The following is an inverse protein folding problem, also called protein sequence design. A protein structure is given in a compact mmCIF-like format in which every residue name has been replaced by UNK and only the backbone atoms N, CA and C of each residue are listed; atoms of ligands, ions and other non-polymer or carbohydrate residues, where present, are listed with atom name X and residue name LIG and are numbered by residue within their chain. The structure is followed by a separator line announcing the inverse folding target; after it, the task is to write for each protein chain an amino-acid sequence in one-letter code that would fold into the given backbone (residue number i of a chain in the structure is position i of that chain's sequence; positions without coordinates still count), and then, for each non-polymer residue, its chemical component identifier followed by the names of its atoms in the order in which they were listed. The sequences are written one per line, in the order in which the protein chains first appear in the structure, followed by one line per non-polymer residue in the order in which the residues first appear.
data_IF_600531724911
#
_entry.id   IF_600531724911
#
_cell.length_a   1.000
_cell.length_b   1.000
_cell.length_c   1.000
_cell.angle_alpha   90.00
_cell.angle_beta   90.00
_cell.angle_gamma   90.00
#
_symmetry.space_group_name_H-M   'P 1'
#
loop_
_entity.id
_entity.type
_entity.pdbx_description
1 polymer ?
#
# COMPACT_ATOMS: atom_id res chain seq x y z
N UNK A 1 46.46 13.48 41.72
CA UNK A 1 46.51 12.35 41.65
C UNK A 1 45.46 11.50 39.78
N UNK A 2 45.79 11.60 39.09
CA UNK A 2 46.39 9.94 38.79
C UNK A 2 45.08 9.06 39.00
N UNK A 3 44.90 8.04 37.83
CA UNK A 3 45.12 7.85 36.62
C UNK A 3 44.00 6.81 35.76
N UNK A 4 43.85 6.85 34.29
CA UNK A 4 44.08 6.09 33.78
C UNK A 4 42.72 4.95 33.40
N UNK A 5 42.86 4.84 31.76
CA UNK A 5 41.88 3.80 31.28
C UNK A 5 41.60 2.53 30.95
N UNK A 6 40.77 2.05 30.73
CA UNK A 6 40.63 0.78 29.87
C UNK A 6 39.47 0.55 29.17
N UNK A 7 39.56 0.42 27.65
CA UNK A 7 39.04 -0.49 26.83
C UNK A 7 38.93 -1.80 27.13
N UNK A 8 37.57 -2.08 26.71
CA UNK A 8 37.70 -3.75 26.22
C UNK A 8 36.42 -3.85 25.53
N UNK A 9 36.80 -3.92 24.14
CA UNK A 9 36.17 -4.55 23.04
C UNK A 9 35.82 -6.19 23.59
N UNK A 10 34.80 -6.80 23.14
CA UNK A 10 34.30 -7.92 22.39
C UNK A 10 33.14 -7.85 22.64
N UNK A 11 32.90 -7.99 20.63
CA UNK A 11 31.77 -9.08 20.20
C UNK A 11 30.94 -9.71 21.34
N UNK A 12 29.34 -9.75 21.00
CA UNK A 12 28.31 -10.93 20.37
C UNK A 12 27.11 -10.30 20.69
N UNK A 13 26.27 -10.13 19.37
CA UNK A 13 25.20 -9.56 18.97
C UNK A 13 23.97 -9.68 19.44
N UNK A 14 22.97 -9.09 19.25
CA UNK A 14 21.59 -9.30 19.09
C UNK A 14 20.57 -8.35 18.07
N UNK A 15 20.67 -8.76 16.77
CA UNK A 15 19.25 -8.43 16.29
C UNK A 15 18.59 -6.99 16.03
N UNK A 16 19.70 -5.89 15.53
CA UNK A 16 18.90 -5.03 14.32
C UNK A 16 18.72 -5.67 13.30
N UNK A 17 17.21 -6.16 12.94
CA UNK A 17 16.67 -6.25 11.39
C UNK A 17 17.20 -5.20 10.67
N UNK A 18 17.84 -4.66 10.30
CA UNK A 18 18.11 -3.77 9.54
C UNK A 18 17.60 -3.86 8.08
N UNK A 19 16.09 -3.39 7.27
CA UNK A 19 15.67 -3.96 6.22
C UNK A 19 16.58 -4.00 5.05
N UNK A 20 17.39 -4.71 4.75
CA UNK A 20 17.77 -4.43 3.47
C UNK A 20 16.74 -4.84 2.47
N UNK A 21 16.23 -4.17 1.91
CA UNK A 21 15.75 -4.12 0.54
C UNK A 21 16.43 -4.78 -0.45
N UNK A 22 17.57 -5.70 -1.01
CA UNK A 22 18.25 -6.76 -1.80
C UNK A 22 17.09 -6.24 -2.76
N UNK A 23 17.52 -5.57 -3.91
CA UNK A 23 18.24 -5.19 -5.51
C UNK A 23 17.14 -6.79 -6.68
N UNK A 24 16.28 -7.65 -6.21
CA UNK A 24 15.68 -8.29 -7.32
C UNK A 24 14.39 -8.17 -7.66
N UNK A 25 13.44 -6.64 -7.69
CA UNK A 25 12.75 -6.28 -7.90
C UNK A 25 12.94 -5.18 -9.45
N UNK A 26 13.70 -4.84 -9.11
CA UNK A 26 14.24 -3.59 -10.05
C UNK A 26 14.87 -3.79 -11.15
N UNK A 27 15.03 -5.15 -11.83
CA UNK A 27 15.51 -5.65 -13.24
C UNK A 27 14.70 -6.08 -14.55
N UNK A 28 13.16 -5.63 -14.15
CA UNK A 28 12.33 -5.69 -15.25
C UNK A 28 12.14 -4.09 -16.23
N UNK A 29 12.89 -4.35 -17.24
CA UNK A 29 12.96 -2.25 -17.78
C UNK A 29 11.25 -2.70 -18.92
N UNK A 30 10.71 -1.43 -18.03
CA UNK A 30 9.56 -1.14 -18.81
C UNK A 30 9.73 0.40 -17.63
N UNK A 31 9.93 1.49 -18.82
CA UNK A 31 9.98 2.78 -18.56
C UNK A 31 8.80 3.33 -17.93
N UNK A 32 8.03 3.90 -16.94
CA UNK A 32 7.76 4.42 -16.00
C UNK A 32 7.32 4.49 -14.46
N UNK A 33 7.88 3.59 -14.21
CA UNK A 33 7.63 3.42 -12.44
C UNK A 33 8.49 3.47 -11.44
N UNK A 34 8.48 5.03 -11.02
CA UNK A 34 9.01 5.29 -9.77
C UNK A 34 8.12 6.29 -8.99
N UNK A 35 7.33 6.88 -9.15
CA UNK A 35 6.57 8.24 -8.37
C UNK A 35 5.56 7.83 -7.12
N UNK A 36 4.64 6.72 -7.85
CA UNK A 36 3.65 6.48 -7.15
C UNK A 36 4.17 5.72 -5.54
N UNK A 37 4.76 4.74 -6.02
CA UNK A 37 5.48 3.12 -4.85
C UNK A 37 6.33 4.16 -3.94
N UNK A 38 7.00 5.33 -3.72
CA UNK A 38 7.64 6.01 -2.97
C UNK A 38 6.71 7.36 -1.87
N UNK A 39 5.66 7.32 -2.30
CA UNK A 39 4.56 8.51 -1.85
C UNK A 39 4.43 7.40 -0.44
N UNK A 40 3.55 6.73 -0.53
CA UNK A 40 2.85 5.62 0.58
C UNK A 40 4.22 5.26 1.53
N UNK A 41 5.61 5.03 1.40
CA UNK A 41 7.04 5.00 1.81
C UNK A 41 7.07 6.07 2.69
N UNK A 42 6.27 7.54 2.11
CA UNK A 42 6.58 8.32 3.26
C UNK A 42 5.69 8.30 4.71
N UNK A 43 5.05 7.91 4.41
CA UNK A 43 3.74 7.63 6.06
C UNK A 43 4.31 7.12 7.39
N UNK A 44 5.59 6.80 7.04
CA UNK A 44 6.25 5.92 8.22
C UNK A 44 7.22 6.10 8.57
N UNK A 45 7.15 6.30 9.65
CA UNK A 45 8.63 6.76 10.52
C UNK A 45 9.97 5.98 10.23
N UNK A 46 10.46 5.67 8.83
CA UNK A 46 11.55 5.38 8.88
C UNK A 46 12.79 6.42 8.61
N UNK A 47 13.84 6.14 9.18
CA UNK A 47 14.94 6.75 8.84
C UNK A 47 15.74 7.46 7.46
N UNK A 48 15.53 8.50 7.02
CA UNK A 48 16.03 8.99 5.69
C UNK A 48 17.88 8.27 5.36
N UNK A 49 18.30 8.33 6.39
CA UNK A 49 19.59 7.76 5.84
C UNK A 49 20.31 6.88 5.74
N UNK A 50 19.03 5.09 5.78
CA UNK A 50 19.60 3.72 5.61
C UNK A 50 18.35 3.25 4.86
N UNK A 51 17.56 4.10 4.34
CA UNK A 51 16.54 3.61 3.22
C UNK A 51 16.89 3.75 1.65
N UNK A 52 16.79 2.47 0.82
CA UNK A 52 17.14 2.83 -0.79
C UNK A 52 15.67 3.42 -1.24
N UNK A 53 16.10 4.86 -1.44
CA UNK A 53 15.53 6.18 -2.44
C UNK A 53 15.85 6.57 -3.54
N UNK A 54 15.06 6.36 -4.75
CA UNK A 54 15.33 7.42 -5.71
C UNK A 54 15.54 8.91 -5.47
N UNK A 55 16.27 9.24 -5.63
CA UNK A 55 16.63 10.98 -5.44
C UNK A 55 15.59 12.10 -5.88
N UNK A 56 14.77 11.53 -7.04
CA UNK A 56 13.99 11.99 -8.13
C UNK A 56 12.90 12.13 -7.15
N UNK A 57 12.65 11.00 -6.63
CA UNK A 57 11.13 11.01 -5.69
C UNK A 57 11.22 11.79 -4.41
N UNK A 58 12.55 11.53 -3.55
CA UNK A 58 12.86 12.83 -2.44
C UNK A 58 12.46 13.93 -2.68
N UNK A 59 13.23 14.60 -3.87
CA UNK A 59 12.79 16.02 -4.80
C UNK A 59 11.54 16.17 -4.79
N UNK A 60 10.75 14.93 -5.90
CA UNK A 60 9.59 15.33 -5.68
C UNK A 60 8.82 15.56 -4.59
N UNK A 61 9.04 14.61 -3.51
CA UNK A 61 8.12 14.45 -1.97
C UNK A 61 8.59 16.16 -1.25
N UNK A 62 9.61 16.36 -1.73
CA UNK A 62 10.00 17.85 -1.06
C UNK A 62 9.46 18.78 -1.45
N UNK A 63 9.48 18.41 -3.45
CA UNK A 63 8.34 19.78 -3.39
C UNK A 63 7.30 19.81 -3.75
N UNK A 64 6.63 18.63 -3.07
CA UNK A 64 5.16 18.70 -2.92
C UNK A 64 5.01 18.74 -1.27
N UNK A 65 5.84 19.34 -0.39
CA UNK A 65 5.61 19.92 0.37
C UNK A 65 5.82 18.82 2.19
N UNK A 66 6.57 17.58 1.75
CA UNK A 66 6.81 16.70 2.76
C UNK A 66 8.16 17.68 3.82
N UNK A 67 7.78 17.08 4.57
CA UNK A 67 8.81 17.56 6.02
C UNK A 67 8.92 16.59 6.72
N UNK A 68 10.40 16.12 5.86
CA UNK A 68 11.33 15.54 6.09
C UNK A 68 11.83 15.29 7.46
N UNK A 69 12.36 16.23 8.26
CA UNK A 69 12.45 16.21 9.33
C UNK A 69 12.05 16.26 10.72
N UNK A 70 10.33 16.76 10.50
CA UNK A 70 9.16 16.32 11.25
C UNK A 70 8.88 15.01 11.06
N UNK A 71 8.96 14.08 10.04
CA UNK A 71 8.54 12.98 9.47
C UNK A 71 10.09 11.79 10.78
N UNK A 72 11.13 12.47 10.53
CA UNK A 72 12.40 12.05 11.84
C UNK A 72 11.56 12.01 13.25
N UNK A 73 11.35 13.11 13.43
CA UNK A 73 11.14 13.53 14.58
C UNK A 73 9.78 12.97 15.71
N UNK A 74 8.59 13.30 14.82
CA UNK A 74 7.22 13.39 15.33
C UNK A 74 6.37 12.09 14.05
N UNK A 75 7.48 11.51 13.17
CA UNK A 75 6.48 10.05 12.49
C UNK A 75 5.69 9.37 13.55
N UNK A 76 4.89 8.84 12.48
CA UNK A 76 4.15 7.59 13.35
C UNK A 76 4.58 6.08 13.12
N UNK A 77 4.80 5.52 14.28
CA UNK A 77 5.61 4.39 14.75
C UNK A 77 4.84 3.27 13.63
N UNK A 78 5.27 2.76 12.88
CA UNK A 78 4.54 1.96 12.31
C UNK A 78 3.72 0.60 12.68
N UNK A 79 4.28 0.04 13.60
CA UNK A 79 3.86 -1.46 14.57
C UNK A 79 2.51 -0.65 14.65
N UNK A 80 2.62 -0.04 15.90
CA UNK A 80 1.67 1.04 16.97
C UNK A 80 0.46 1.17 15.71
N UNK A 81 0.65 1.79 14.74
CA UNK A 81 -0.39 2.25 13.49
C UNK A 81 -0.72 0.69 13.45
N UNK A 82 -0.24 -0.64 12.87
CA UNK A 82 -0.66 -1.82 12.23
C UNK A 82 -1.68 -2.23 13.42
N UNK A 83 -1.26 -2.20 14.61
CA UNK A 83 -1.87 -2.61 15.43
C UNK A 83 -3.16 -1.95 15.60
N UNK A 84 -3.29 -0.74 15.61
CA UNK A 84 -4.59 0.31 16.08
C UNK A 84 -5.34 -0.11 14.36
N UNK A 85 -4.74 -0.38 13.48
CA UNK A 85 -5.28 -0.75 12.32
C UNK A 85 -6.39 -1.71 12.07
N UNK A 86 -5.67 -2.96 13.10
CA UNK A 86 -5.75 -4.25 12.81
C UNK A 86 -6.97 -4.32 13.33
N UNK A 87 -7.17 -3.92 14.70
CA UNK A 87 -8.31 -3.64 15.83
C UNK A 87 -9.36 -2.74 15.62
N UNK A 88 -9.23 -1.97 14.63
CA UNK A 88 -10.46 -0.81 13.97
C UNK A 88 -11.32 -1.05 13.56
N UNK A 89 -11.68 -2.28 12.89
CA UNK A 89 -12.82 -2.80 11.74
C UNK A 89 -12.56 -2.28 10.37
N UNK A 90 -11.21 -1.41 9.94
CA UNK A 90 -11.80 -0.94 8.83
C UNK A 90 -10.80 -1.86 7.98
N UNK A 91 -10.35 -3.19 8.07
CA UNK A 91 -9.63 -4.34 8.26
C UNK A 91 -10.11 -5.38 8.27
N UNK A 92 -9.80 -6.85 7.73
CA UNK A 92 -10.66 -7.77 7.72
C UNK A 92 -12.30 -7.63 7.74
N UNK A 93 -12.49 -6.88 7.45
CA UNK A 93 -14.27 -7.08 7.72
C UNK A 93 -15.25 -6.15 5.78
N UNK A 94 -16.11 -7.32 5.95
CA UNK A 94 -16.70 -7.53 4.61
C UNK A 94 -17.48 -6.33 3.99
N UNK A 95 -17.96 -5.59 5.23
CA UNK A 95 -18.71 -4.40 5.03
C UNK A 95 -17.83 -3.03 4.73
N UNK A 96 -16.51 -3.15 4.92
CA UNK A 96 -15.78 -1.54 3.96
C UNK A 96 -15.61 -2.44 2.81
N UNK A 97 -15.29 -1.15 1.98
CA UNK A 97 -15.12 -0.95 0.45
C UNK A 97 -13.95 -0.35 0.79
N UNK A 98 -12.93 -0.66 0.24
CA UNK A 98 -12.08 0.03 -0.21
C UNK A 98 -11.57 0.96 -1.32
N UNK A 99 -11.48 2.22 -1.73
CA UNK A 99 -10.98 2.88 -3.12
C UNK A 99 -9.73 3.31 -3.81
N UNK A 100 -9.12 3.06 -4.43
CA UNK A 100 -7.91 3.18 -4.66
C UNK A 100 -7.59 3.58 -6.25
N UNK A 101 -6.14 3.90 -6.33
CA UNK A 101 -6.12 4.53 -8.12
C UNK A 101 -4.70 3.77 -7.86
N UNK A 102 -4.76 3.26 -9.19
CA UNK A 102 -3.02 2.29 -9.54
C UNK A 102 -2.66 1.67 -8.56
N UNK A 103 -2.74 0.82 -7.47
CA UNK A 103 -2.83 0.95 -6.04
C UNK A 103 -1.98 -0.43 -5.93
N UNK A 104 -1.18 -1.70 -6.80
CA UNK A 104 -0.58 -2.34 -6.38
C UNK A 104 0.66 -2.45 -5.10
N UNK A 105 1.27 -1.24 -5.39
CA UNK A 105 2.12 -0.76 -4.24
C UNK A 105 1.50 -0.45 -3.38
N UNK A 106 0.45 0.73 -2.94
CA UNK A 106 -0.26 0.90 -2.09
C UNK A 106 -0.82 -0.35 -1.05
N UNK A 107 -1.11 -1.02 -1.37
CA UNK A 107 -1.68 -2.32 -0.89
C UNK A 107 -0.22 -3.30 -0.83
N UNK A 108 0.53 -3.34 -1.28
CA UNK A 108 2.04 -4.02 -1.08
C UNK A 108 2.36 -3.65 -0.01
N UNK A 109 2.67 -2.33 0.59
CA UNK A 109 3.06 -1.28 1.77
C UNK A 109 1.79 -2.18 3.16
N UNK A 110 0.72 -2.18 2.63
CA UNK A 110 -0.18 -2.25 3.68
C UNK A 110 -0.40 -3.46 4.32
N UNK A 111 0.04 -4.45 3.24
CA UNK A 111 0.09 -6.12 3.45
C UNK A 111 1.40 -6.31 4.21
N UNK A 112 2.33 -5.98 3.88
CA UNK A 112 3.75 -5.86 4.64
C UNK A 112 3.77 -5.13 5.87
N UNK A 113 2.74 -4.18 6.28
CA UNK A 113 3.04 -3.24 6.96
C UNK A 113 2.03 -4.03 8.17
N UNK A 114 1.20 -4.74 7.78
CA UNK A 114 -0.22 -5.51 8.88
C UNK A 114 0.41 -6.83 9.07
N UNK A 115 1.59 -7.58 8.29
CA UNK A 115 1.76 -8.73 8.58
C UNK A 115 3.24 -8.99 9.34
N UNK A 116 4.06 -7.53 9.43
CA UNK A 116 4.99 -7.31 9.20
C UNK A 116 6.11 -8.12 9.06
N UNK A 117 5.79 -8.46 8.06
CA UNK A 117 6.66 -9.85 6.93
C UNK A 117 6.71 -9.24 5.72
N UNK A 118 8.04 -10.23 5.07
CA UNK A 118 8.45 -9.95 3.35
C UNK A 118 7.07 -10.18 2.88
N UNK A 119 6.55 -9.22 1.72
CA UNK A 119 5.66 -9.97 0.66
C UNK A 119 5.96 -11.15 0.38
N UNK A 120 4.95 -11.57 -0.10
CA UNK A 120 5.16 -13.53 -0.77
C UNK A 120 5.66 -13.38 -2.09
N UNK A 121 6.74 -14.31 -2.20
CA UNK A 121 7.74 -14.50 -3.30
C UNK A 121 6.24 -14.63 -4.64
N UNK A 122 5.69 -15.29 -4.71
CA UNK A 122 4.55 -15.72 -5.52
C UNK A 122 2.93 -14.44 -5.56
N UNK A 123 2.46 -14.35 -6.70
CA UNK A 123 1.53 -13.59 -7.24
C UNK A 123 0.26 -13.69 -6.14
N UNK A 124 -0.25 -14.93 -6.44
CA UNK A 124 -1.28 -15.29 -5.98
C UNK A 124 -1.51 -15.51 -4.47
N UNK A 125 -0.22 -15.96 -3.28
CA UNK A 125 -0.28 -15.63 -2.07
C UNK A 125 -0.27 -14.32 -1.82
N UNK A 126 0.11 -13.51 -2.39
CA UNK A 126 0.34 -11.91 -2.04
C UNK A 126 -1.66 -11.27 -2.09
N UNK A 127 -2.16 -11.83 -3.53
CA UNK A 127 -3.90 -11.66 -3.52
C UNK A 127 -4.69 -12.81 -2.65
N UNK A 128 -4.25 -13.47 -1.89
CA UNK A 128 -4.84 -14.14 -1.11
C UNK A 128 -4.80 -13.34 0.30
N UNK A 129 -3.26 -13.41 0.64
CA UNK A 129 -3.10 -12.39 1.55
C UNK A 129 -4.38 -10.67 1.73
N UNK A 130 -4.22 -10.56 0.75
CA UNK A 130 -4.84 -9.37 0.08
C UNK A 130 -5.99 -9.14 0.70
N UNK A 131 -6.59 -10.24 -0.09
CA UNK A 131 -8.06 -10.47 0.10
C UNK A 131 -8.90 -10.94 1.44
N UNK A 132 -8.23 -11.00 2.30
CA UNK A 132 -8.53 -11.37 3.93
C UNK A 132 -8.83 -9.97 4.09
N UNK A 133 -7.30 -9.05 3.99
CA UNK A 133 -7.37 -7.60 5.02
C UNK A 133 -8.37 -6.95 3.98
N UNK A 134 -8.68 -6.78 3.45
CA UNK A 134 -9.40 -5.79 2.08
C UNK A 134 -10.20 -7.27 1.51
N UNK A 135 -11.53 -7.05 1.67
CA UNK A 135 -12.25 -8.25 0.88
C UNK A 135 -13.02 -7.89 0.12
N UNK A 136 -13.19 -6.43 0.24
CA UNK A 136 -13.51 -5.51 -1.10
C UNK A 136 -12.83 -4.11 -1.69
N UNK A 137 -12.12 -4.26 -2.82
CA UNK A 137 -11.30 -3.68 -2.94
C UNK A 137 -11.69 -3.33 -4.58
N UNK A 138 -12.04 -1.39 -5.17
CA UNK A 138 -11.90 -1.21 -6.24
C UNK A 138 -10.94 -0.39 -6.66
N UNK A 139 -10.17 -0.93 -7.49
CA UNK A 139 -9.28 0.18 -8.46
C UNK A 139 -9.84 0.86 -9.30
N UNK A 140 -9.84 2.64 -9.65
CA UNK A 140 -9.94 3.41 -10.15
C UNK A 140 -9.66 3.05 -11.17
N UNK A 141 -8.48 3.35 -11.91
CA UNK A 141 -7.06 2.81 -12.98
C UNK A 141 -7.86 1.02 -13.64
N UNK A 142 -7.90 0.17 -12.96
CA UNK A 142 -8.91 -0.60 -13.24
C UNK A 142 -10.14 -0.71 -13.89
N UNK A 143 -10.86 0.15 -13.05
CA UNK A 143 -12.53 0.39 -13.80
C UNK A 143 -12.60 1.03 -15.26
N UNK A 144 -11.51 1.98 -15.02
CA UNK A 144 -11.28 3.05 -16.44
C UNK A 144 -11.48 2.31 -17.64
N UNK A 145 -10.73 0.69 -17.67
CA UNK A 145 -10.60 0.34 -18.51
C UNK A 145 -11.94 -0.41 -19.16
N UNK A 146 -13.16 -0.15 -18.16
CA UNK A 146 -14.77 0.31 -18.75
C UNK A 146 -15.03 1.79 -19.24
N UNK A 147 -14.91 2.63 -19.57
CA UNK A 147 -14.91 3.76 -18.94
C UNK A 147 -14.38 4.58 -20.74
N UNK A 148 -14.79 5.13 -22.00
CA UNK A 148 -14.18 4.90 -22.65
C UNK A 148 -14.22 6.74 -22.57
N UNK A 149 -12.81 6.69 -23.14
CA UNK A 149 -12.23 8.02 -23.23
C UNK A 149 -11.64 8.33 -21.83
N UNK A 150 -11.72 8.07 -20.58
CA UNK A 150 -11.11 8.33 -19.82
C UNK A 150 -9.60 7.25 -19.53
N UNK A 151 -8.49 8.14 -19.03
CA UNK A 151 -7.50 7.40 -19.73
C UNK A 151 -6.21 9.03 -18.53
N UNK A 152 -5.27 8.23 -18.43
CA UNK A 152 -4.14 8.99 -17.79
C UNK A 152 -3.57 8.97 -16.50
N UNK A 153 -3.11 9.50 -15.34
CA UNK A 153 -2.79 9.36 -14.49
C UNK A 153 -3.97 10.01 -13.20
N UNK A 154 -4.03 10.17 -12.40
CA UNK A 154 -5.38 10.67 -11.08
C UNK A 154 -5.86 12.08 -11.76
N UNK A 155 -4.50 13.00 -11.45
CA UNK A 155 -5.15 14.29 -11.61
C UNK A 155 -5.44 14.38 -13.61
N UNK A 156 -4.96 13.94 -14.11
CA UNK A 156 -5.85 13.90 -15.77
C UNK A 156 -7.18 13.46 -15.75
N UNK A 157 -7.12 12.35 -15.31
CA UNK A 157 -8.58 11.71 -14.51
C UNK A 157 -9.51 12.73 -14.00
N UNK A 158 -9.11 13.26 -12.73
CA UNK A 158 -10.39 13.81 -12.00
C UNK A 158 -10.26 15.34 -13.19
N UNK A 159 -9.79 16.16 -13.80
CA UNK A 159 -9.77 17.15 -15.05
C UNK A 159 -10.63 16.86 -16.04
N UNK A 160 -10.62 15.41 -16.07
CA UNK A 160 -11.82 14.98 -17.59
C UNK A 160 -12.77 14.67 -16.85
N UNK A 161 -13.09 14.82 -15.14
CA UNK A 161 -14.59 14.55 -14.60
C UNK A 161 -15.01 15.96 -14.13
N UNK A 162 -14.26 16.92 -14.15
CA UNK A 162 -14.77 17.76 -13.71
C UNK A 162 -14.78 18.27 -12.37
N UNK A 163 -13.30 17.95 -11.96
CA UNK A 163 -13.37 17.46 -10.56
C UNK A 163 -11.81 18.34 -10.06
N UNK A 164 -12.36 19.48 -8.77
CA UNK A 164 -11.12 20.09 -8.16
C UNK A 164 -10.57 19.12 -7.43
N UNK A 165 -9.28 19.04 -6.87
CA UNK A 165 -8.59 18.59 -6.39
C UNK A 165 -8.72 19.87 -4.87
N UNK A 166 -8.80 19.05 -3.63
CA UNK A 166 -8.56 19.81 -2.51
C UNK A 166 -7.12 18.97 -1.97
N UNK A 167 -6.55 20.09 -1.20
CA UNK A 167 -5.33 20.37 -0.74
C UNK A 167 -4.12 19.82 -2.05
N UNK A 168 -3.00 19.80 -1.56
CA UNK A 168 -1.53 19.34 -2.04
C UNK A 168 -1.84 18.33 -3.13
N UNK A 169 -1.89 17.92 -4.24
CA UNK A 169 -1.25 17.08 -5.34
C UNK A 169 0.32 16.76 -4.42
N UNK A 170 -0.02 15.01 -4.83
CA UNK A 170 1.11 14.00 -4.42
C UNK A 170 1.38 14.34 -3.02
N UNK A 171 0.50 14.49 -1.92
CA UNK A 171 0.53 14.04 -0.82
C UNK A 171 -0.70 12.72 -0.46
N UNK A 172 -0.94 12.05 0.36
CA UNK A 172 -1.45 10.86 0.58
C UNK A 172 -3.24 11.07 0.55
N UNK A 173 -3.37 12.24 1.32
CA UNK A 173 -4.52 12.64 1.80
C UNK A 173 -5.55 13.34 0.80
N UNK A 174 -4.57 14.46 0.02
CA UNK A 174 -5.39 15.05 -0.96
C UNK A 174 -5.28 13.82 -2.22
N UNK A 175 -4.18 12.95 -2.57
CA UNK A 175 -4.73 12.01 -3.28
C UNK A 175 -5.76 11.03 -2.93
N UNK A 176 -5.86 10.61 -1.90
CA UNK A 176 -6.92 9.91 -1.35
C UNK A 176 -8.70 10.76 -1.72
N UNK A 177 -8.63 11.87 -1.02
CA UNK A 177 -9.89 12.50 -1.58
C UNK A 177 -10.46 12.43 -2.54
N UNK A 178 -9.12 12.92 -3.44
CA UNK A 178 -9.16 12.52 -4.93
C UNK A 178 -9.78 11.40 -5.77
N UNK A 179 -9.62 10.78 -5.47
CA UNK A 179 -9.19 9.31 -5.60
C UNK A 179 -11.18 8.97 -5.40
N UNK A 180 -11.20 9.02 -3.89
CA UNK A 180 -12.91 8.96 -3.49
C UNK A 180 -13.74 9.85 -4.10
N UNK A 181 -13.50 11.46 -4.80
CA UNK A 181 -14.12 11.85 -5.68
C UNK A 181 -14.16 11.47 -7.06
N UNK A 182 -13.10 11.08 -7.67
CA UNK A 182 -13.24 10.26 -9.26
C UNK A 182 -13.80 8.74 -9.01
N UNK A 183 -14.01 8.49 -7.79
CA UNK A 183 -14.84 6.82 -8.18
C UNK A 183 -16.41 7.14 -8.29
N UNK A 184 -16.54 8.32 -7.20
CA UNK A 184 -18.49 8.29 -6.76
C UNK A 184 -18.83 9.29 -7.95
N UNK A 185 -17.49 9.85 -8.96
CA UNK A 185 -18.38 10.85 -10.52
C UNK A 185 -18.26 9.48 -11.68
N UNK A 186 -17.18 8.77 -11.33
CA UNK A 186 -16.77 7.84 -12.67
C UNK A 186 -18.24 6.82 -12.28
N UNK A 187 -18.50 6.26 -11.41
CA UNK A 187 -19.37 5.05 -10.91
C UNK A 187 -20.96 6.01 -11.94
N UNK A 188 -21.30 7.22 -10.98
CA UNK A 188 -22.41 7.82 -11.86
C UNK A 188 -22.37 7.99 -13.52
N UNK A 189 -21.57 8.18 -13.60
CA UNK A 189 -21.20 8.77 -15.29
C UNK A 189 -21.03 7.42 -15.93
N UNK A 190 -20.68 6.16 -15.85
CA UNK A 190 -20.07 4.86 -16.52
C UNK A 190 -20.83 3.90 -15.85
N UNK A 191 -21.25 3.61 -15.07
CA UNK A 191 -21.71 2.51 -14.28
C UNK A 191 -23.00 2.37 -13.84
N UNK A 192 -23.87 3.71 -14.22
CA UNK A 192 -25.53 3.64 -14.03
C UNK A 192 -25.46 3.68 -12.10
N UNK A 193 -24.78 4.03 -11.52
CA UNK A 193 -24.43 4.22 -9.89
C UNK A 193 -24.19 2.47 -9.55
N UNK A 194 -24.12 1.32 -10.22
CA UNK A 194 -24.32 0.06 -9.71
C UNK A 194 -22.61 -0.71 -10.62
N UNK A 195 -21.71 -0.84 -9.12
CA UNK A 195 -20.70 -1.50 -9.97
C UNK A 195 -20.63 -2.99 -9.65
N UNK A 196 -20.17 -4.09 -10.38
CA UNK A 196 -20.37 -5.14 -10.84
C UNK A 196 -18.89 -5.92 -10.18
N UNK A 197 -19.47 -6.72 -9.01
CA UNK A 197 -18.22 -7.17 -7.99
C UNK A 197 -17.88 -7.75 -8.38
N UNK A 198 -18.52 -8.88 -9.43
CA UNK A 198 -17.71 -10.13 -9.89
C UNK A 198 -16.49 -9.38 -10.98
N UNK A 199 -16.84 -8.13 -12.00
CA UNK A 199 -15.84 -7.82 -12.65
C UNK A 199 -14.79 -7.35 -12.22
N UNK A 200 -15.13 -6.25 -11.48
CA UNK A 200 -14.07 -5.15 -10.62
C UNK A 200 -13.32 -5.32 -9.08
N UNK A 201 -14.15 -6.17 -8.36
CA UNK A 201 -14.16 -6.07 -6.96
C UNK A 201 -12.63 -6.92 -6.40
N UNK A 202 -11.84 -6.55 -6.03
CA UNK A 202 -10.55 -7.15 -6.05
C UNK A 202 -9.83 -7.47 -7.34
N UNK A 203 -9.63 -6.44 -7.79
CA UNK A 203 -9.24 -6.22 -9.35
C UNK A 203 -7.95 -5.29 -9.21
N UNK A 204 -6.51 -5.10 -9.08
CA UNK A 204 -5.97 -3.97 -9.15
C UNK A 204 -5.53 -3.42 -10.48
N UNK A 205 -4.94 -2.53 -11.08
CA UNK A 205 -4.95 -2.62 -11.83
C UNK A 205 -3.00 -2.86 -12.35
N UNK A 206 -2.71 -3.49 -13.39
CA UNK A 206 -1.55 -3.98 -13.87
C UNK A 206 -1.00 -5.68 -13.37
N UNK A 207 -1.46 -5.92 -12.04
CA UNK A 207 -1.85 -7.07 -11.37
C UNK A 207 -2.61 -8.40 -11.29
N UNK A 208 -2.47 -9.82 -11.40
CA UNK A 208 -3.77 -10.40 -10.70
C UNK A 208 -4.27 -11.03 -12.18
N UNK A 209 -3.84 -10.85 -13.28
CA UNK A 209 -4.27 -11.26 -14.50
C UNK A 209 -4.94 -13.11 -14.77
N UNK A 210 -4.27 -13.84 -14.39
CA UNK A 210 -4.26 -15.37 -14.03
C UNK A 210 -5.31 -15.56 -12.51
N UNK A 211 -6.12 -14.75 -11.65
CA UNK A 211 -6.49 -15.08 -10.71
C UNK A 211 -7.99 -15.40 -11.10
N UNK A 212 -8.39 -16.74 -11.18
CA UNK A 212 -9.65 -16.86 -11.16
C UNK A 212 -10.70 -16.53 -9.70
N UNK A 213 -11.58 -16.20 -9.82
CA UNK A 213 -12.24 -15.89 -9.01
C UNK A 213 -12.82 -17.40 -8.10
N UNK A 214 -12.54 -17.30 -6.34
CA UNK A 214 -13.34 -18.29 -6.04
C UNK A 214 -15.18 -18.12 -6.46
N UNK A 215 -16.01 -18.90 -6.98
CA UNK A 215 -17.15 -18.66 -6.77
C UNK A 215 -16.94 -18.94 -5.42
N UNK A 216 -19.01 -18.63 -4.71
CA UNK A 216 -18.82 -18.72 -3.44
C UNK A 216 -19.40 -19.85 -2.91
N UNK A 217 -18.40 -20.24 -2.36
CA UNK A 217 -18.42 -21.51 -1.84
C UNK A 217 -18.32 -20.99 -0.38
N UNK A 218 -19.64 -21.65 0.35
CA UNK A 218 -19.34 -21.23 1.54
C UNK A 218 -18.70 -22.28 2.65
N UNK A 219 -17.82 -21.89 2.50
CA UNK A 219 -16.67 -22.71 3.57
C UNK A 219 -16.19 -21.87 4.22
N UNK A 220 -16.49 -22.22 6.07
CA UNK A 220 -16.32 -21.68 7.13
C UNK A 220 -15.55 -20.80 7.51
N UNK A 221 -15.50 -19.51 6.82
CA UNK A 221 -14.70 -17.97 6.98
C UNK A 221 -13.82 -17.95 8.00
N UNK A 222 -14.64 -17.75 9.63
CA UNK A 222 -14.04 -18.27 10.26
C UNK A 222 -12.86 -19.04 10.43
N UNK A 223 -12.86 -20.76 9.85
CA UNK A 223 -11.63 -21.32 9.92
C UNK A 223 -10.23 -21.02 8.84
N UNK A 224 -10.84 -20.15 7.96
CA UNK A 224 -9.73 -20.43 7.18
C UNK A 224 -9.19 -18.83 7.57
N UNK A 225 -9.78 -17.80 7.94
CA UNK A 225 -9.76 -16.35 8.90
C UNK A 225 -7.97 -17.08 10.28
N UNK A 226 -8.90 -18.09 10.54
CA UNK A 226 -7.96 -18.55 12.01
C UNK A 226 -6.80 -18.98 11.68
N UNK A 227 -6.84 -20.02 10.69
CA UNK A 227 -5.79 -21.14 10.11
C UNK A 227 -5.02 -19.83 9.31
N UNK A 228 -4.92 -18.73 8.70
CA UNK A 228 -4.13 -18.01 8.60
C UNK A 228 -3.27 -16.90 9.48
N UNK A 229 -4.17 -16.08 10.28
CA UNK A 229 -3.66 -15.76 11.49
C UNK A 229 -2.41 -16.64 12.20
N UNK A 230 -2.70 -17.72 12.03
CA UNK A 230 -1.96 -19.05 12.78
C UNK A 230 -0.80 -18.95 11.62
N UNK A 231 -0.75 -18.82 10.86
CA UNK A 231 0.05 -18.53 9.09
C UNK A 231 0.95 -17.28 9.57
N UNK A 232 0.20 -16.24 10.51
CA UNK A 232 1.10 -14.65 10.10
C UNK A 232 1.90 -15.01 11.66
N UNK A 233 1.01 -15.44 12.73
CA UNK A 233 1.86 -15.85 14.02
C UNK A 233 3.06 -17.04 13.67
N UNK A 234 2.84 -17.70 12.98
CA UNK A 234 4.17 -18.39 12.65
C UNK A 234 5.28 -18.00 11.49
N UNK A 235 4.99 -17.16 10.78
CA UNK A 235 6.15 -16.64 10.25
C UNK A 235 6.72 -15.31 11.09
N UNK A 236 6.31 -15.11 12.52
CA UNK A 236 6.46 -14.37 13.38
C UNK A 236 7.59 -14.74 14.32
N UNK A 237 7.83 -16.20 14.19
CA UNK A 237 8.95 -17.16 15.31
C UNK A 237 10.31 -17.64 14.13
#
# INVERSE_FOLDING_TARGET
MRRENILLESTLGSSTSNLILRKDWTQQPNREWNKESQKVKSLLKNTYREDMYSQDSIDLLANSGLQFQKHEEEGIDTLHFAELLMTSGVVLCDNVKWLSFHSGYDFGYMVKLLTDSRLPEEEHEFFHILNLFFPSIYDVKYLMKSCKNLKGGLQEVADQLDLQRIGRQHQAGSDSLLTGMAFFRMKELFFEDSIDDAKYCGRLYGLGTGVAQKQNEDVDSAQEKMSILAIINNMQQ
#
